data_IF_665226170062
#
_entry.id   IF_665226170062
#
_cell.length_a   1.000
_cell.length_b   1.000
_cell.length_c   1.000
_cell.angle_alpha   90.00
_cell.angle_beta   90.00
_cell.angle_gamma   90.00
#
_symmetry.space_group_name_H-M   'P 1'
#
loop_
_entity.id
_entity.type
_entity.pdbx_description
1 polymer ?
#
# COMPACT_ATOMS: atom_id res chain seq x y z
N UNK A 1 2.12 19.91 7.14
CA UNK A 1 1.44 19.10 5.98
C UNK A 1 1.95 19.82 4.75
N UNK A 2 1.59 19.15 4.03
CA UNK A 2 2.81 18.69 2.10
C UNK A 2 1.79 19.50 1.76
N UNK A 3 2.31 20.66 1.20
CA UNK A 3 1.82 21.65 0.24
C UNK A 3 1.05 21.22 -1.21
N UNK A 4 0.32 21.84 -1.43
CA UNK A 4 -0.39 21.55 -2.96
C UNK A 4 0.16 21.49 -4.24
N UNK A 5 1.23 22.51 -4.37
CA UNK A 5 2.62 23.02 -5.19
C UNK A 5 3.65 21.09 -5.06
N UNK A 6 3.52 21.04 -4.29
CA UNK A 6 4.51 19.67 -3.98
C UNK A 6 3.54 18.20 -4.96
N UNK A 7 4.12 18.22 -6.34
CA UNK A 7 3.86 16.76 -6.58
C UNK A 7 4.08 15.40 -6.66
N UNK A 8 5.06 15.31 -6.20
CA UNK A 8 6.11 14.17 -5.88
C UNK A 8 6.77 14.13 -4.68
N UNK A 9 6.48 12.93 -3.93
CA UNK A 9 7.36 12.67 -2.71
C UNK A 9 7.85 11.45 -2.72
N UNK A 10 9.20 11.37 -2.27
CA UNK A 10 9.76 10.14 -1.88
C UNK A 10 10.18 10.46 -0.56
N UNK A 11 9.75 8.72 -0.14
CA UNK A 11 10.05 8.61 1.39
C UNK A 11 10.18 7.33 1.52
N UNK A 12 10.50 7.03 2.85
CA UNK A 12 11.24 5.69 3.28
C UNK A 12 9.42 5.89 4.50
N UNK A 13 9.32 4.52 5.03
CA UNK A 13 7.84 4.06 5.66
C UNK A 13 8.17 4.81 7.01
N UNK A 14 8.88 5.42 7.44
CA UNK A 14 8.83 6.55 8.32
C UNK A 14 8.36 7.47 8.25
N UNK A 15 7.82 8.39 6.49
CA UNK A 15 7.33 9.27 6.61
C UNK A 15 5.74 9.08 6.89
N UNK A 16 5.25 7.41 7.03
CA UNK A 16 3.91 7.44 6.87
C UNK A 16 2.99 8.24 8.11
N UNK A 17 3.78 8.29 9.36
CA UNK A 17 2.94 9.16 9.85
C UNK A 17 2.26 10.23 9.98
N UNK A 18 0.63 10.59 9.38
CA UNK A 18 0.62 12.09 9.85
C UNK A 18 0.18 12.52 8.42
N UNK A 19 0.59 11.57 7.34
CA UNK A 19 -0.09 12.18 5.71
C UNK A 19 -1.11 12.12 6.01
N UNK A 20 -1.93 12.74 5.67
CA UNK A 20 -3.36 13.52 5.88
C UNK A 20 -3.78 14.24 4.17
N UNK A 21 -3.39 13.55 2.72
CA UNK A 21 -4.25 14.03 1.93
C UNK A 21 -4.79 13.48 0.99
N UNK A 22 -6.24 13.74 0.88
CA UNK A 22 -7.28 13.18 0.66
C UNK A 22 -7.32 13.25 -0.80
N UNK A 23 -6.20 13.64 -1.77
CA UNK A 23 -6.31 13.64 -3.05
C UNK A 23 -5.08 12.66 -3.94
N UNK A 24 -4.25 11.95 -2.88
CA UNK A 24 -3.31 11.47 -3.82
C UNK A 24 -3.66 10.34 -4.78
N UNK A 25 -2.92 10.77 -5.63
CA UNK A 25 -3.91 9.47 -6.84
C UNK A 25 -2.43 8.39 -7.54
N UNK A 26 -1.76 8.40 -6.98
CA UNK A 26 -0.60 7.22 -7.23
C UNK A 26 0.39 7.20 -5.83
N UNK A 27 0.28 5.59 -5.01
CA UNK A 27 1.43 5.75 -4.64
C UNK A 27 2.37 4.34 -5.32
N UNK A 28 3.64 4.74 -5.22
CA UNK A 28 4.50 3.56 -6.01
C UNK A 28 5.42 2.95 -4.77
N UNK A 29 5.35 1.79 -4.07
CA UNK A 29 6.05 1.01 -3.48
C UNK A 29 7.73 0.45 -4.93
N UNK A 30 8.69 1.24 -4.12
CA UNK A 30 10.09 0.51 -4.61
C UNK A 30 10.91 0.02 -4.08
N UNK A 31 10.90 -1.81 -3.83
CA UNK A 31 10.98 -2.75 -3.19
C UNK A 31 9.97 -3.58 -2.72
N UNK A 32 9.90 -4.58 -1.62
CA UNK A 32 9.18 -5.10 -1.17
C UNK A 32 8.53 -4.84 0.54
N UNK A 33 7.41 -4.36 0.09
CA UNK A 33 6.44 -3.86 1.28
C UNK A 33 7.32 -5.11 2.56
N UNK A 34 7.46 -4.51 4.60
CA UNK A 34 7.96 -5.57 5.11
C UNK A 34 6.80 -6.72 5.27
N UNK A 35 5.69 -6.15 5.01
CA UNK A 35 4.32 -7.44 5.47
C UNK A 35 3.28 -6.95 4.40
N UNK A 36 2.59 -7.98 4.58
CA UNK A 36 0.88 -7.40 3.95
C UNK A 36 0.07 -6.84 4.15
N UNK A 37 0.16 -6.56 5.56
CA UNK A 37 -0.75 -5.28 6.37
C UNK A 37 0.23 -4.21 6.06
N UNK A 38 1.58 -4.41 5.94
CA UNK A 38 2.17 -3.17 5.81
C UNK A 38 1.74 -2.21 4.21
N UNK A 39 1.72 -3.30 3.42
CA UNK A 39 1.25 -2.65 2.19
C UNK A 39 0.04 -2.29 2.23
N UNK A 40 -0.79 -2.78 2.93
CA UNK A 40 -2.39 -2.76 2.49
C UNK A 40 -2.67 -0.89 3.18
N UNK A 41 -1.75 -0.58 4.52
CA UNK A 41 -1.98 0.36 4.74
C UNK A 41 -1.10 1.62 4.51
N UNK A 42 -0.33 1.24 3.59
CA UNK A 42 0.34 2.35 2.63
C UNK A 42 0.01 2.91 1.22
N UNK A 43 -0.68 1.74 1.30
CA UNK A 43 -1.71 1.69 -0.31
C UNK A 43 -2.94 2.20 0.21
N UNK A 44 -3.52 2.00 1.00
CA UNK A 44 -4.98 2.71 1.68
C UNK A 44 -4.68 4.52 1.89
N UNK A 45 -3.38 4.94 1.45
CA UNK A 45 -2.98 6.81 1.56
C UNK A 45 -3.83 7.10 -0.06
N UNK A 46 -3.62 6.08 -0.81
CA UNK A 46 -4.32 6.79 -2.08
C UNK A 46 -5.58 6.71 -2.28
N UNK A 47 -6.68 8.01 -2.74
CA UNK A 47 -7.64 8.15 -3.19
C UNK A 47 -8.70 8.03 -2.18
N UNK A 48 -8.13 8.51 -1.04
CA UNK A 48 -9.39 8.84 0.14
C UNK A 48 -10.23 9.70 -0.08
N UNK A 49 -10.33 10.46 -1.11
CA UNK A 49 -11.25 12.09 -1.94
C UNK A 49 -12.41 10.58 -2.60
N UNK A 50 -12.00 9.09 -2.83
CA UNK A 50 -13.29 8.51 -3.91
C UNK A 50 -12.81 8.17 -4.81
N UNK A 51 -12.07 9.15 -5.10
CA UNK A 51 -11.53 8.86 -6.81
C UNK A 51 -10.84 8.10 -7.16
N UNK A 52 -10.05 7.51 -8.21
CA UNK A 52 -9.57 6.24 -9.11
C UNK A 52 -8.53 6.96 -8.32
N UNK A 53 -7.02 6.01 -8.27
CA UNK A 53 -6.17 6.22 -7.80
C UNK A 53 -5.38 4.79 -7.95
N UNK A 54 -4.04 5.08 -8.24
CA UNK A 54 -3.19 3.49 -8.62
C UNK A 54 -2.26 3.34 -7.80
N UNK A 55 -2.10 2.28 -7.39
CA UNK A 55 -1.31 1.81 -6.41
C UNK A 55 -0.14 0.52 -7.09
N UNK A 56 0.80 0.77 -7.52
CA UNK A 56 1.73 -0.18 -8.15
C UNK A 56 3.01 -0.75 -7.28
N UNK A 57 3.44 -2.09 -7.21
CA UNK A 57 4.49 -2.39 -6.69
C UNK A 57 6.12 -2.50 -7.68
N UNK A 58 6.98 -1.83 -7.60
CA UNK A 58 8.22 -2.69 -8.39
C UNK A 58 9.03 -3.49 -7.15
N UNK A 59 9.04 -4.82 -7.29
CA UNK A 59 10.26 -5.28 -6.52
C UNK A 59 10.35 -6.74 -7.68
N UNK A 60 11.81 -6.85 -6.69
CA UNK A 60 12.82 -7.86 -7.66
C UNK A 60 11.94 -9.20 -6.89
N UNK A 61 11.72 -10.09 -8.12
CA UNK A 61 11.05 -11.39 -7.63
C UNK A 61 11.66 -12.43 -6.86
N UNK A 62 13.46 -12.06 -7.32
CA UNK A 62 14.21 -13.04 -7.17
C UNK A 62 14.44 -13.21 -5.25
N UNK A 63 14.04 -11.95 -4.98
CA UNK A 63 14.31 -11.48 -3.15
C UNK A 63 12.69 -11.44 -2.61
N UNK A 64 11.70 -12.17 -3.30
CA UNK A 64 10.26 -12.39 -2.66
C UNK A 64 10.84 -12.98 -1.21
N UNK A 65 10.07 -12.01 -0.11
CA UNK A 65 9.93 -12.24 1.41
C UNK A 65 8.62 -12.74 1.39
N UNK A 66 8.79 -13.40 2.57
CA UNK A 66 7.25 -14.19 2.97
C UNK A 66 6.52 -12.95 3.32
N UNK A 67 6.03 -12.12 2.67
CA UNK A 67 4.95 -10.73 3.21
C UNK A 67 3.91 -11.25 4.03
N UNK A 68 3.49 -12.80 4.22
CA UNK A 68 2.68 -13.15 5.00
C UNK A 68 3.46 -14.03 6.35
N UNK A 69 2.71 -14.12 7.43
CA UNK A 69 3.62 -14.80 8.99
C UNK A 69 3.57 -15.92 9.22
N UNK A 70 4.72 -16.69 9.02
CA UNK A 70 5.02 -17.95 8.74
C UNK A 70 3.50 -19.31 9.85
N UNK A 71 3.04 -18.35 10.64
CA UNK A 71 1.88 -19.30 11.54
C UNK A 71 0.63 -18.09 11.88
N UNK A 72 -0.54 -18.63 11.35
CA UNK A 72 -1.66 -18.24 11.33
C UNK A 72 -3.07 -18.88 11.72
N UNK A 73 -3.58 -18.04 12.43
CA UNK A 73 -5.38 -18.52 12.57
C UNK A 73 -6.08 -18.32 11.13
N UNK A 74 -7.17 -19.56 11.13
CA UNK A 74 -7.63 -19.26 9.83
C UNK A 74 -8.50 -17.72 9.72
N UNK A 75 -8.92 -16.75 10.91
CA UNK A 75 -9.36 -15.38 11.08
C UNK A 75 -8.29 -14.65 10.40
N UNK A 76 -6.68 -15.11 10.76
CA UNK A 76 -6.02 -14.36 9.36
C UNK A 76 -5.44 -14.16 8.10
N UNK A 77 -5.58 -15.26 8.25
CA UNK A 77 -5.47 -15.99 6.85
C UNK A 77 -6.70 -15.61 6.16
N UNK A 78 -8.10 -15.48 6.14
CA UNK A 78 -9.05 -15.05 5.94
C UNK A 78 -8.86 -13.06 5.67
N UNK A 79 -8.53 -12.76 6.42
CA UNK A 79 -8.47 -10.92 6.65
C UNK A 79 -7.51 -10.87 5.66
N UNK A 80 -6.11 -11.47 5.14
CA UNK A 80 -4.99 -11.67 4.28
C UNK A 80 -5.90 -11.51 2.91
N UNK A 81 -6.72 -12.32 3.15
CA UNK A 81 -7.45 -12.45 1.45
C UNK A 81 -8.33 -11.79 1.45
N UNK A 82 -8.53 -11.04 1.89
CA UNK A 82 -9.59 -9.54 1.52
C UNK A 82 -8.92 -8.52 1.81
N UNK A 83 -7.84 -8.23 2.15
CA UNK A 83 -7.21 -7.28 1.72
C UNK A 83 -6.27 -7.33 0.54
N UNK A 84 -5.69 -8.67 0.15
CA UNK A 84 -5.89 -8.96 -1.51
C UNK A 84 -6.60 -8.45 -2.21
N UNK A 85 -7.56 -8.96 -2.14
CA UNK A 85 -9.40 -8.83 -3.20
C UNK A 85 -9.38 -7.17 -2.81
N UNK A 86 -9.40 -6.57 -1.78
CA UNK A 86 -9.62 -4.89 -1.83
C UNK A 86 -8.57 -4.21 -3.25
N UNK A 87 -7.46 -4.86 -3.15
CA UNK A 87 -6.54 -4.07 -3.61
C UNK A 87 -6.70 -4.25 -4.49
N UNK A 88 -7.05 -5.50 -5.83
CA UNK A 88 -7.50 -5.65 -7.04
C UNK A 88 -8.30 -6.08 -7.34
N UNK A 89 -9.33 -5.30 -6.90
CA UNK A 89 -10.50 -5.00 -7.14
C UNK A 89 -10.95 -3.85 -8.65
N UNK A 90 -9.98 -3.01 -8.82
CA UNK A 90 -9.87 -2.01 -9.59
C UNK A 90 -9.79 -2.79 -11.59
N UNK A 91 -9.43 -3.60 -11.62
CA UNK A 91 -8.88 -4.43 -12.49
C UNK A 91 -9.74 -4.52 -14.00
N UNK A 92 -10.80 -3.24 -13.99
CA UNK A 92 -11.51 -3.65 -15.27
C UNK A 92 -11.53 -2.85 -16.44
#
# INVERSE_FOLDING_TARGET
>A
MLKDLTVVVVATIAFGMGIDKLNVRRIIHYGWPQSLEAYYQEAGRAGRDGKLADCVLYANLSRMPSLLPNKRSEEQTKQAYKMLSDCFRGGG
#
